data_IF_129672123359
#
_entry.id   IF_129672123359
#
_cell.length_a   1.000
_cell.length_b   1.000
_cell.length_c   1.000
_cell.angle_alpha   90.00
_cell.angle_beta   90.00
_cell.angle_gamma   90.00
#
_symmetry.space_group_name_H-M   'P 1'
#
loop_
_entity.id
_entity.type
_entity.pdbx_description
1 polymer ?
#
# COMPACT_ATOMS: atom_id res chain seq x y z
N UNK A 1 -6.79 0.81 -4.13
CA UNK A 1 -6.59 0.05 -2.92
C UNK A 1 -6.05 0.86 -1.61
N UNK A 2 -5.98 2.06 -1.44
CA UNK A 2 -5.41 2.70 -0.30
C UNK A 2 -6.24 2.28 1.07
N UNK A 3 -7.82 2.35 1.16
CA UNK A 3 -8.38 2.46 2.01
C UNK A 3 -8.21 0.83 2.38
N UNK A 4 -8.22 -0.54 1.22
CA UNK A 4 -8.26 -1.83 1.80
C UNK A 4 -6.86 -1.51 2.95
N UNK A 5 -5.54 -1.44 2.09
CA UNK A 5 -4.36 -1.44 2.77
C UNK A 5 -4.21 -0.77 4.19
N UNK A 6 -4.82 0.46 4.07
CA UNK A 6 -5.03 0.92 5.93
C UNK A 6 -5.54 0.14 6.32
N UNK A 7 -6.93 -0.76 5.96
CA UNK A 7 -7.75 -1.38 7.00
C UNK A 7 -7.37 -2.92 7.40
N UNK A 8 -6.22 -3.51 6.62
CA UNK A 8 -5.80 -4.70 6.62
C UNK A 8 -4.42 -4.69 7.00
N UNK A 9 -4.19 -3.72 7.06
CA UNK A 9 -2.28 -3.60 7.54
C UNK A 9 -1.66 -2.36 7.79
N UNK A 10 -0.38 -3.02 8.92
CA UNK A 10 0.02 -1.76 9.52
C UNK A 10 1.42 -1.35 8.38
N UNK A 11 2.07 -0.36 8.89
CA UNK A 11 3.24 0.28 8.46
C UNK A 11 4.22 -0.83 8.20
N UNK A 12 5.46 -1.54 7.64
CA UNK A 12 6.22 -2.45 6.92
C UNK A 12 5.41 -3.72 6.77
N UNK A 13 3.99 -4.09 6.83
CA UNK A 13 3.66 -5.16 6.70
C UNK A 13 3.53 -5.53 5.00
N UNK A 14 3.55 -6.74 4.73
CA UNK A 14 3.34 -7.07 3.26
C UNK A 14 2.69 -7.38 2.57
N UNK A 15 2.26 -6.41 1.33
CA UNK A 15 0.82 -6.50 0.50
C UNK A 15 1.27 -7.70 -0.34
N UNK A 16 0.77 -8.64 -0.95
CA UNK A 16 0.81 -9.54 -2.12
C UNK A 16 0.00 -9.66 -3.13
N UNK A 17 -0.04 -8.87 -4.19
CA UNK A 17 -1.02 -8.60 -5.60
C UNK A 17 -1.12 -9.82 -6.50
N UNK A 18 -1.90 -10.79 -7.09
CA UNK A 18 -1.41 -11.66 -7.87
C UNK A 18 -1.93 -11.60 -9.22
N UNK A 19 -2.57 -10.17 -9.49
CA UNK A 19 -3.19 -9.72 -10.23
C UNK A 19 -2.54 -8.50 -10.50
N UNK A 20 -1.16 -7.80 -10.39
CA UNK A 20 -1.03 -6.97 -10.23
C UNK A 20 -1.10 -5.87 -11.63
N UNK A 21 -1.52 -6.11 -12.43
CA UNK A 21 -1.60 -5.55 -14.09
C UNK A 21 -0.43 -4.37 -13.88
N UNK A 22 -0.29 -3.14 -14.23
CA UNK A 22 0.14 -2.10 -13.94
C UNK A 22 0.43 -1.54 -13.20
N UNK A 23 0.68 -1.85 -11.64
CA UNK A 23 1.17 -2.11 -10.00
C UNK A 23 0.65 -1.42 -9.71
N UNK A 24 -0.70 -0.85 -9.47
CA UNK A 24 -1.36 0.37 -8.97
C UNK A 24 -1.12 0.31 -7.50
N UNK A 25 -1.67 -1.47 -6.87
CA UNK A 25 -1.50 -1.53 -6.00
C UNK A 25 -0.34 -1.53 -5.04
N UNK A 26 0.93 -1.84 -5.80
CA UNK A 26 2.35 -2.23 -5.26
C UNK A 26 2.93 -0.54 -5.07
N UNK A 27 2.53 0.33 -5.85
CA UNK A 27 2.86 2.01 -5.50
C UNK A 27 2.02 2.11 -4.47
N UNK A 28 0.64 2.06 -4.55
CA UNK A 28 -0.04 2.56 -3.32
C UNK A 28 0.75 1.94 -2.03
N UNK A 29 0.74 0.84 -1.69
CA UNK A 29 1.48 -0.16 -0.70
C UNK A 29 2.77 0.76 -0.20
N UNK A 30 3.38 0.76 -1.48
CA UNK A 30 5.06 1.43 -1.27
C UNK A 30 4.71 2.66 -0.42
N UNK A 31 3.85 3.72 -1.26
CA UNK A 31 3.85 5.12 -0.78
C UNK A 31 3.51 5.10 0.62
N UNK A 32 2.94 4.07 0.98
CA UNK A 32 2.10 3.84 2.57
C UNK A 32 3.28 3.04 3.40
N UNK A 33 4.18 2.75 3.32
CA UNK A 33 5.51 2.21 3.51
C UNK A 33 5.15 0.94 4.00
N UNK A 34 4.04 0.42 3.23
CA UNK A 34 4.18 -1.26 3.26
C UNK A 34 5.25 -1.70 2.69
N UNK A 35 5.78 -3.36 2.16
CA UNK A 35 6.18 -3.67 1.85
C UNK A 35 5.54 -4.34 0.40
N UNK A 36 5.89 -4.54 -0.79
CA UNK A 36 4.84 -5.22 -2.07
C UNK A 36 5.23 -6.37 -2.51
N UNK A 37 4.81 -7.07 -3.43
CA UNK A 37 4.95 -8.26 -4.07
C UNK A 37 3.43 -8.20 -5.05
N UNK A 38 4.32 -7.81 -6.37
CA UNK A 38 3.07 -7.99 -7.58
C UNK A 38 3.29 -9.74 -8.32
N UNK A 39 2.02 -10.32 -8.83
CA UNK A 39 2.46 -11.02 -9.70
C UNK A 39 1.33 -10.63 -10.85
N UNK A 40 2.39 -10.67 -12.13
CA UNK A 40 1.17 -10.61 -13.02
C UNK A 40 1.92 -11.99 -14.63
N UNK A 41 1.28 -12.55 -15.39
CA UNK A 41 1.57 -12.95 -16.22
C UNK A 41 2.11 -12.39 -17.84
N UNK A 42 2.17 -11.14 -17.80
CA UNK A 42 1.97 -10.35 -18.76
C UNK A 42 3.53 -9.73 -18.73
N UNK A 43 4.11 -10.33 -19.09
CA UNK A 43 5.77 -9.28 -19.21
C UNK A 43 5.83 -8.04 -19.19
N UNK A 44 4.60 -7.09 -20.54
CA UNK A 44 4.60 -5.74 -20.55
C UNK A 44 3.76 -5.20 -19.36
N UNK A 45 3.30 -5.50 -18.01
CA UNK A 45 2.87 -5.11 -16.88
C UNK A 45 3.77 -5.37 -15.79
N UNK A 46 4.61 -6.72 -15.96
CA UNK A 46 5.35 -6.13 -15.03
C UNK A 46 6.54 -5.14 -15.03
N UNK A 47 7.13 -5.33 -16.79
CA UNK A 47 8.12 -3.97 -16.91
C UNK A 47 7.69 -2.95 -16.58
N UNK A 48 6.24 -1.96 -17.20
CA UNK A 48 5.68 -1.13 -16.70
C UNK A 48 5.08 -0.51 -14.81
N UNK A 49 5.21 -1.41 -14.38
CA UNK A 49 5.11 -1.99 -13.08
C UNK A 49 6.53 -1.41 -12.47
N UNK A 50 7.42 -2.44 -12.80
CA UNK A 50 8.89 -1.82 -12.23
C UNK A 50 9.26 -0.37 -12.79
N UNK A 51 9.35 0.55 -14.18
CA UNK A 51 9.67 1.55 -14.53
C UNK A 51 8.88 2.22 -13.35
N UNK A 52 7.51 2.45 -13.10
CA UNK A 52 6.85 3.25 -12.26
C UNK A 52 7.45 3.03 -10.56
N UNK A 53 7.82 1.96 -10.28
CA UNK A 53 8.26 1.79 -8.86
C UNK A 53 9.62 2.13 -8.67
N UNK A 54 9.98 4.17 -8.14
CA UNK A 54 10.87 4.55 -7.80
C UNK A 54 11.87 3.28 -6.54
N UNK A 55 13.14 3.26 -7.02
CA UNK A 55 13.99 2.58 -5.70
C UNK A 55 13.44 3.13 -4.57
N UNK A 56 13.85 2.39 -3.41
CA UNK A 56 13.07 2.04 -1.94
C UNK A 56 14.02 3.98 -1.65
N UNK A 57 12.64 4.29 -1.34
CA UNK A 57 12.97 5.89 -0.04
C UNK A 57 13.68 5.08 0.79
N UNK A 58 14.68 5.43 1.24
CA UNK A 58 15.45 5.05 2.94
C UNK A 58 15.27 6.09 3.64
N UNK A 59 14.04 5.59 4.30
CA UNK A 59 12.74 5.73 5.39
C UNK A 59 13.87 6.33 6.47
N UNK A 60 14.75 5.62 6.85
CA UNK A 60 15.87 6.12 7.69
C UNK A 60 15.71 7.52 8.32
N UNK A 61 15.97 8.01 7.27
CA UNK A 61 15.60 9.78 7.82
C UNK A 61 15.07 10.66 7.85
N UNK A 62 13.43 9.64 7.60
CA UNK A 62 12.16 10.69 6.87
C UNK A 62 11.47 11.42 8.04
N UNK A 63 11.45 12.78 8.23
CA UNK A 63 10.58 13.03 9.43
C UNK A 63 8.88 12.21 9.40
N UNK A 64 9.44 12.06 11.34
CA UNK A 64 7.81 11.00 11.49
C UNK A 64 6.15 11.93 11.06
N UNK A 65 5.57 11.43 10.24
CA UNK A 65 4.26 12.15 10.16
C UNK A 65 3.29 11.30 10.83
N UNK A 66 2.78 11.88 11.47
CA UNK A 66 1.81 11.70 12.40
C UNK A 66 0.68 11.73 11.78
N UNK A 67 0.02 10.17 11.28
CA UNK A 67 -0.95 10.10 10.84
C UNK A 67 -2.20 10.48 12.05
N UNK A 68 -3.16 10.92 11.63
CA UNK A 68 -4.57 11.04 12.43
C UNK A 68 -5.37 9.67 13.00
N UNK A 69 -5.56 9.57 14.26
CA UNK A 69 -6.58 8.47 14.46
C UNK A 69 -7.62 8.70 14.35
N UNK A 70 -8.29 6.76 13.22
CA UNK A 70 -9.65 7.09 13.09
C UNK A 70 -10.81 7.50 13.79
N UNK A 71 -11.19 8.67 13.94
CA UNK A 71 -12.77 8.97 15.14
C UNK A 71 -13.54 7.79 15.04
N UNK A 72 -13.46 6.35 15.90
CA UNK A 72 -14.77 6.09 15.83
C UNK A 72 -15.71 6.77 16.43
N UNK A 73 -16.40 7.01 15.82
CA UNK A 73 -18.13 7.22 15.94
C UNK A 73 -18.95 6.11 16.11
N UNK A 74 -19.06 5.68 17.59
CA UNK A 74 -19.29 4.64 17.69
C UNK A 74 -21.17 4.48 17.49
N UNK A 75 -21.27 3.74 17.24
CA UNK A 75 -22.73 3.31 17.08
C UNK A 75 -23.68 3.47 17.71
N UNK A 76 -24.57 4.67 18.01
CA UNK A 76 -25.94 4.35 18.75
C UNK A 76 -26.31 3.05 18.68
N UNK A 77 -26.93 2.32 19.64
CA UNK A 77 -28.21 1.32 19.64
C UNK A 77 -28.95 2.09 19.36
N UNK A 78 -29.72 1.82 18.87
CA UNK A 78 -31.24 1.81 17.66
C UNK A 78 -31.84 0.99 19.26
N UNK A 79 -32.61 1.23 20.21
CA UNK A 79 -33.94 0.72 20.72
C UNK A 79 -34.80 0.51 20.44
#
# INVERSE_FOLDING_TARGET
PEWFIKLFTREYDTVLDPFMGSGTTLFVANRMKRNSIGIDNVHEYCEMAQEKLKPVELYLFEPKVKYEKAKTKGRSTLR
#
